data_IF_187618552068
#
_entry.id   IF_187618552068
#
_cell.length_a   1.000
_cell.length_b   1.000
_cell.length_c   1.000
_cell.angle_alpha   90.00
_cell.angle_beta   90.00
_cell.angle_gamma   90.00
#
_symmetry.space_group_name_H-M   'P 1'
#
loop_
_entity.id
_entity.type
_entity.pdbx_description
1 polymer ?
#
# COMPACT_ATOMS: atom_id res chain seq x y z
N UNK A 1 5.51 -16.39 -6.11
CA UNK A 1 4.55 -16.32 -5.67
C UNK A 1 3.62 -15.39 -5.95
N UNK A 2 2.80 -14.98 -6.90
CA UNK A 2 1.84 -13.91 -6.77
C UNK A 2 1.43 -13.50 -5.63
N UNK A 3 1.45 -12.48 -5.20
CA UNK A 3 0.83 -11.69 -4.30
C UNK A 3 -0.40 -11.28 -4.85
N UNK A 4 -1.67 -11.31 -4.19
CA UNK A 4 -3.04 -10.66 -4.37
C UNK A 4 -3.16 -9.52 -3.70
N UNK A 5 -2.96 -7.96 -4.38
CA UNK A 5 -3.34 -6.89 -3.35
C UNK A 5 -4.68 -6.47 -3.60
N UNK A 6 -5.25 -5.35 -2.50
CA UNK A 6 -6.38 -4.82 -2.80
C UNK A 6 -6.26 -3.08 -3.25
N UNK A 7 -6.78 -2.48 -4.07
CA UNK A 7 -6.25 -0.87 -4.11
C UNK A 7 -7.54 -0.29 -4.94
N UNK A 8 -7.74 0.89 -4.78
CA UNK A 8 -8.48 1.89 -5.16
C UNK A 8 -8.43 1.81 -6.74
N UNK A 9 -9.08 1.54 -7.32
CA UNK A 9 -8.89 1.37 -8.94
C UNK A 9 -9.11 2.90 -9.87
N UNK A 10 -9.55 3.46 -9.10
CA UNK A 10 -9.34 5.30 -9.30
C UNK A 10 -8.38 6.44 -9.68
N UNK A 11 -7.29 5.60 -8.46
CA UNK A 11 -6.06 6.39 -8.07
C UNK A 11 -5.31 5.50 -7.73
N UNK A 12 -5.05 4.22 -8.00
CA UNK A 12 -3.94 3.25 -7.33
C UNK A 12 -3.81 3.07 -5.83
N UNK A 13 -4.33 3.52 -5.13
CA UNK A 13 -4.25 3.58 -3.94
C UNK A 13 -3.91 2.46 -3.00
N UNK A 14 -2.92 2.22 -3.09
CA UNK A 14 -3.06 0.42 -2.01
C UNK A 14 -3.52 0.34 -0.26
N UNK A 15 -3.24 1.80 -0.29
CA UNK A 15 -3.88 2.52 1.52
C UNK A 15 -5.39 1.23 1.71
N UNK A 16 -5.68 1.40 2.68
CA UNK A 16 -6.48 0.80 3.25
C UNK A 16 -8.04 2.07 3.18
N UNK A 17 -9.05 1.37 3.32
CA UNK A 17 -9.85 2.65 3.03
C UNK A 17 -10.16 3.37 4.39
N UNK A 18 -10.41 4.27 4.49
CA UNK A 18 -11.25 5.38 5.51
C UNK A 18 -12.77 5.35 6.05
N UNK A 19 -13.03 5.19 6.98
CA UNK A 19 -14.54 5.06 7.61
C UNK A 19 -14.83 6.78 7.42
N UNK A 20 -16.00 6.87 6.90
CA UNK A 20 -16.36 8.79 7.08
C UNK A 20 -17.51 8.04 7.57
N UNK A 21 -18.19 8.12 8.68
CA UNK A 21 -19.83 8.21 9.00
C UNK A 21 -20.06 6.82 8.85
N UNK A 22 -19.39 6.24 8.85
CA UNK A 22 -20.13 4.23 8.80
C UNK A 22 -19.93 4.39 7.14
N UNK A 23 -19.31 4.87 6.11
CA UNK A 23 -18.83 4.52 4.88
C UNK A 23 -17.76 4.18 4.67
N UNK A 24 -17.13 3.53 3.82
CA UNK A 24 -16.04 3.09 3.34
C UNK A 24 -15.66 3.81 2.23
N UNK A 25 -14.40 4.43 2.29
CA UNK A 25 -13.90 5.43 0.74
C UNK A 25 -12.87 4.99 0.99
N UNK A 26 -12.62 5.65 -0.52
CA UNK A 26 -10.81 5.55 -0.58
C UNK A 26 -10.01 6.59 0.16
N UNK A 27 -9.48 6.25 0.95
CA UNK A 27 -8.47 7.24 1.81
C UNK A 27 -7.45 8.54 1.09
N UNK A 28 -7.43 8.20 -0.38
CA UNK A 28 -6.75 9.22 -0.64
C UNK A 28 -7.57 10.08 -1.88
N UNK A 29 -8.71 9.23 -2.40
CA UNK A 29 -9.87 10.15 -3.66
C UNK A 29 -10.88 10.26 -3.20
N UNK A 30 -11.40 9.50 -2.00
CA UNK A 30 -12.68 9.69 -1.23
C UNK A 30 -13.34 8.66 -2.10
N UNK A 31 -13.61 8.21 -3.05
CA UNK A 31 -14.10 7.27 -4.24
C UNK A 31 -15.34 6.63 -3.47
N UNK A 32 -16.28 6.11 -3.29
CA UNK A 32 -16.87 5.08 -2.42
C UNK A 32 -16.30 3.55 -2.25
N UNK A 33 -15.56 3.03 -1.28
CA UNK A 33 -14.66 1.54 -1.40
C UNK A 33 -15.50 0.56 -2.29
N UNK A 34 -16.95 0.41 -1.96
CA UNK A 34 -17.87 -0.69 -2.55
C UNK A 34 -17.07 -0.91 -3.97
N UNK A 35 -17.35 0.12 -4.30
CA UNK A 35 -16.68 0.90 -5.94
C UNK A 35 -15.77 0.60 -6.51
N UNK A 36 -14.87 1.65 -5.62
CA UNK A 36 -13.43 1.93 -6.08
C UNK A 36 -12.70 0.40 -6.03
N UNK A 37 -12.91 -0.67 -4.95
CA UNK A 37 -12.03 -1.60 -4.40
C UNK A 37 -11.81 -2.56 -5.99
N UNK A 38 -10.23 -2.96 -6.22
CA UNK A 38 -9.92 -4.16 -7.12
C UNK A 38 -8.80 -4.54 -6.44
N UNK A 39 -8.85 -5.70 -6.71
CA UNK A 39 -8.19 -6.78 -6.53
C UNK A 39 -7.19 -6.65 -7.67
N UNK A 40 -5.44 -6.38 -7.49
CA UNK A 40 -4.53 -6.69 -8.35
C UNK A 40 -3.25 -7.65 -8.61
N UNK A 41 -3.21 -8.30 -9.43
CA UNK A 41 -1.90 -9.52 -9.03
C UNK A 41 -0.23 -8.69 -8.95
N UNK A 42 0.36 -8.61 -8.36
CA UNK A 42 1.64 -7.90 -8.01
C UNK A 42 2.85 -8.85 -8.59
N UNK A 43 3.35 -9.03 -9.04
CA UNK A 43 4.43 -9.59 -10.15
C UNK A 43 5.28 -10.12 -8.91
N UNK A 44 6.06 -11.02 -9.59
CA UNK A 44 7.19 -11.37 -8.34
C UNK A 44 8.41 -10.23 -8.51
N UNK A 45 8.79 -9.64 -9.61
CA UNK A 45 9.81 -8.70 -9.89
C UNK A 45 9.33 -7.44 -8.86
N UNK A 46 8.26 -7.08 -8.85
CA UNK A 46 7.64 -6.01 -7.99
C UNK A 46 7.62 -6.12 -6.34
N UNK A 47 7.34 -7.29 -6.17
CA UNK A 47 7.55 -7.76 -4.63
C UNK A 47 8.84 -7.59 -4.34
N UNK A 48 9.98 -8.15 -5.19
CA UNK A 48 11.55 -8.18 -5.09
C UNK A 48 11.95 -6.55 -5.22
N UNK A 49 11.69 -5.73 -5.71
CA UNK A 49 12.00 -4.72 -5.83
C UNK A 49 11.65 -3.73 -4.29
N UNK A 50 10.15 -3.84 -3.53
CA UNK A 50 9.67 -3.56 -2.80
C UNK A 50 10.20 -3.81 -1.53
N UNK A 51 10.51 -5.39 -1.41
CA UNK A 51 11.57 -5.66 -0.42
C UNK A 51 12.88 -5.15 -0.46
N UNK A 52 13.15 -4.99 -1.70
CA UNK A 52 14.51 -4.22 -1.25
C UNK A 52 14.64 -2.63 -1.10
N UNK A 53 13.74 -2.14 -1.73
CA UNK A 53 13.29 -0.55 -1.21
C UNK A 53 12.93 -0.43 0.74
N UNK A 54 12.28 -1.63 0.84
CA UNK A 54 12.33 -1.99 2.58
C UNK A 54 12.82 -1.94 3.61
N UNK A 55 13.96 -2.70 2.90
CA UNK A 55 15.42 -3.13 3.24
C UNK A 55 16.31 -2.16 3.73
N UNK A 56 16.54 -1.57 2.42
CA UNK A 56 17.40 -0.50 2.10
C UNK A 56 16.83 0.77 3.20
N UNK A 57 15.42 1.22 3.41
CA UNK A 57 15.08 2.00 4.39
C UNK A 57 15.33 1.36 5.99
N UNK A 58 15.22 0.18 6.15
CA UNK A 58 15.26 -0.12 7.32
C UNK A 58 16.93 -0.18 8.10
N UNK A 59 17.84 -0.27 7.04
CA UNK A 59 18.92 0.16 7.12
C UNK A 59 19.40 1.58 7.51
N UNK A 60 18.49 2.19 6.87
CA UNK A 60 18.80 3.50 6.91
C UNK A 60 18.33 4.29 8.78
N UNK A 61 17.17 3.41 8.83
CA UNK A 61 16.53 3.84 10.11
C UNK A 61 17.56 3.57 11.36
N UNK A 62 18.05 2.00 11.22
CA UNK A 62 18.90 1.45 12.22
C UNK A 62 20.12 1.93 12.14
N UNK A 63 20.92 2.64 11.15
CA UNK A 63 22.22 3.59 11.65
C UNK A 63 21.53 5.01 12.05
N UNK A 64 20.25 5.87 11.77
CA UNK A 64 19.88 6.95 12.08
C UNK A 64 19.68 6.41 14.24
N UNK A 65 19.30 5.40 14.69
CA UNK A 65 18.76 4.94 15.60
C UNK A 65 19.73 5.00 16.76
N UNK A 66 20.52 4.27 16.30
CA UNK A 66 22.65 4.13 16.87
C UNK A 66 23.36 5.77 16.56
N UNK A 67 22.64 6.57 17.20
CA UNK A 67 23.52 8.14 16.50
C UNK A 67 22.62 8.86 17.75
N UNK A 68 21.51 8.73 18.51
CA UNK A 68 20.64 8.79 19.77
C UNK A 68 21.36 7.95 20.82
#
# INVERSE_FOLDING_TARGET
MSQTRVECRYCDNPCKPRNVDGDLVCSNCGAEWASAKCEIKVSDQELERERKEQAEFDQWVAQYWELE
#
